data_IF_503887510445
#
_entry.id   IF_503887510445
#
_cell.length_a   1.000
_cell.length_b   1.000
_cell.length_c   1.000
_cell.angle_alpha   90.00
_cell.angle_beta   90.00
_cell.angle_gamma   90.00
#
_symmetry.space_group_name_H-M   'P 1'
#
loop_
_entity.id
_entity.type
_entity.pdbx_description
1 polymer ?
#
# COMPACT_ATOMS: atom_id res chain seq x y z
N UNK A 1 12.70 -12.73 -4.17
CA UNK A 1 12.54 -12.16 -3.54
C UNK A 1 12.21 -12.06 -2.63
N UNK A 2 12.15 -11.99 -1.15
CA UNK A 2 11.93 -11.97 -0.04
C UNK A 2 11.26 -11.23 0.91
N UNK A 3 9.77 -11.94 1.05
CA UNK A 3 8.51 -10.94 1.72
C UNK A 3 9.10 -10.07 2.86
N UNK A 4 8.06 -9.03 2.90
CA UNK A 4 9.00 -8.11 3.66
C UNK A 4 7.97 -7.58 5.02
N UNK A 5 8.70 -7.48 6.32
CA UNK A 5 7.73 -7.13 7.38
C UNK A 5 7.35 -5.59 7.48
N UNK A 6 6.29 -5.01 7.43
CA UNK A 6 6.29 -3.89 7.52
C UNK A 6 4.86 -3.44 8.86
N UNK A 7 5.21 -2.40 9.70
CA UNK A 7 4.57 -1.68 10.74
C UNK A 7 4.06 -0.31 9.86
N UNK A 8 2.40 -0.91 10.19
CA UNK A 8 1.78 0.80 10.06
C UNK A 8 1.79 1.76 10.49
N UNK A 9 1.85 2.39 9.96
CA UNK A 9 2.55 4.07 10.44
C UNK A 9 1.79 5.18 10.15
N UNK A 10 0.80 5.59 11.04
CA UNK A 10 -0.27 7.00 10.39
C UNK A 10 -1.59 6.22 10.22
N UNK A 11 -2.46 7.30 9.66
CA UNK A 11 -3.64 6.68 9.70
C UNK A 11 -4.51 6.72 8.24
N UNK A 12 -3.48 7.00 7.01
CA UNK A 12 -4.18 6.83 5.74
C UNK A 12 -5.38 6.08 5.47
N UNK A 13 -4.70 4.57 6.06
CA UNK A 13 -5.17 3.44 5.42
C UNK A 13 -6.26 3.22 6.46
N UNK A 14 -6.54 3.73 7.65
CA UNK A 14 -7.82 3.46 7.92
C UNK A 14 -9.53 3.54 7.43
N UNK A 15 -9.87 2.60 7.83
CA UNK A 15 -10.15 1.40 8.79
C UNK A 15 -9.60 0.18 8.78
N UNK A 16 -8.86 -0.02 7.48
CA UNK A 16 -8.64 -1.18 7.21
C UNK A 16 -7.30 -1.66 7.93
N UNK A 17 -6.09 -0.87 7.75
CA UNK A 17 -5.09 -0.79 8.45
C UNK A 17 -4.94 0.14 9.60
N UNK A 18 -4.41 0.19 10.73
CA UNK A 18 -4.40 0.85 11.50
C UNK A 18 -2.97 1.12 11.92
N UNK A 19 -2.93 2.12 12.93
CA UNK A 19 -1.63 2.24 13.08
C UNK A 19 -1.03 1.35 13.68
N UNK A 20 0.23 0.48 14.29
CA UNK A 20 0.79 -0.79 15.11
C UNK A 20 0.72 -2.09 14.24
N UNK A 21 -0.60 -2.18 13.63
CA UNK A 21 -0.36 -3.05 12.52
C UNK A 21 1.00 -3.77 11.55
N UNK A 22 0.73 -5.05 11.52
CA UNK A 22 2.19 -5.66 11.02
C UNK A 22 1.36 -6.24 9.62
N UNK A 23 2.07 -5.73 9.08
CA UNK A 23 1.61 -6.84 7.14
C UNK A 23 2.81 -7.07 7.29
N UNK A 24 2.58 -8.25 6.35
CA UNK A 24 3.42 -8.84 5.05
C UNK A 24 3.32 -8.48 3.90
N UNK A 25 4.54 -7.71 3.46
CA UNK A 25 4.22 -6.96 2.18
C UNK A 25 5.60 -8.37 1.27
N UNK A 26 4.45 -8.79 0.37
CA UNK A 26 5.29 -9.59 -0.90
C UNK A 26 5.55 -9.22 -1.87
N UNK A 27 6.54 -9.75 -2.54
CA UNK A 27 6.60 -8.78 -4.34
C UNK A 27 5.61 -9.43 -5.49
N UNK A 28 5.27 -8.39 -6.32
CA UNK A 28 3.89 -8.70 -6.83
C UNK A 28 4.27 -9.85 -8.12
N UNK A 29 3.66 -11.09 -7.91
CA UNK A 29 3.44 -12.31 -8.54
C UNK A 29 2.78 -12.05 -9.83
N UNK A 30 1.59 -10.68 -9.92
CA UNK A 30 1.40 -10.78 -10.76
C UNK A 30 0.74 -9.19 -10.93
N UNK A 31 0.53 -8.98 -12.22
CA UNK A 31 0.62 -7.52 -12.00
C UNK A 31 -0.61 -6.68 -10.74
N UNK A 32 -0.55 -5.32 -10.35
CA UNK A 32 -1.26 -4.78 -9.18
C UNK A 32 -2.84 -4.58 -9.99
N UNK A 33 -3.96 -4.76 -9.26
CA UNK A 33 -5.11 -4.45 -9.46
C UNK A 33 -5.94 -3.63 -8.70
N UNK A 34 -6.78 -3.08 -9.23
CA UNK A 34 -7.40 -1.84 -8.57
C UNK A 34 -8.01 -2.90 -7.22
N UNK A 35 -8.12 -2.07 -5.94
CA UNK A 35 -8.17 -2.52 -4.68
C UNK A 35 -7.26 -2.42 -4.07
N UNK A 36 -6.31 -3.58 -5.05
CA UNK A 36 -5.07 -3.93 -3.99
C UNK A 36 -4.27 -2.94 -3.20
N UNK A 37 -3.63 -3.44 -1.64
CA UNK A 37 -2.73 -2.39 -0.74
C UNK A 37 -1.47 -2.46 -1.12
N UNK A 38 -0.99 -2.00 -1.60
CA UNK A 38 0.43 -1.78 -1.97
C UNK A 38 1.51 -1.01 -1.34
N UNK A 39 2.88 -1.27 -1.18
CA UNK A 39 3.91 -0.48 -0.56
C UNK A 39 4.56 0.19 -2.04
N UNK A 40 4.76 1.40 -2.17
CA UNK A 40 5.20 2.03 -2.78
C UNK A 40 6.45 3.20 -2.92
N UNK A 41 7.18 3.72 -3.24
CA UNK A 41 8.25 4.18 -2.83
C UNK A 41 7.41 5.59 -3.34
N UNK A 42 7.60 6.91 -2.29
CA UNK A 42 7.57 8.04 -2.67
C UNK A 42 7.78 8.63 -3.95
N UNK A 43 7.31 8.93 -5.37
CA UNK A 43 8.02 9.38 -5.84
C UNK A 43 8.76 11.04 -5.89
N UNK A 44 8.24 11.64 -4.94
CA UNK A 44 8.83 12.51 -4.33
C UNK A 44 9.61 12.91 -3.31
N UNK A 45 9.98 11.78 -2.70
CA UNK A 45 10.70 11.28 -1.63
C UNK A 45 11.39 9.89 -1.82
N UNK A 46 12.30 9.66 -2.85
CA UNK A 46 12.44 8.15 -2.72
C UNK A 46 13.10 7.58 -1.47
N UNK A 47 13.07 7.67 -0.43
CA UNK A 47 13.70 7.29 0.80
C UNK A 47 12.31 6.94 1.50
N UNK A 48 11.14 6.99 1.05
CA UNK A 48 9.79 7.26 1.83
C UNK A 48 9.10 6.47 0.99
N UNK A 49 8.96 5.34 2.21
CA UNK A 49 7.32 4.32 1.77
C UNK A 49 6.19 4.52 2.04
N UNK A 50 5.48 4.25 1.27
CA UNK A 50 4.14 4.39 1.65
C UNK A 50 3.43 3.19 1.62
N UNK A 51 1.50 2.81 2.36
CA UNK A 51 1.07 1.97 1.87
C UNK A 51 -0.12 2.45 1.31
N UNK A 52 -0.39 2.21 0.20
CA UNK A 52 -1.74 2.78 -0.44
C UNK A 52 -2.28 1.71 -1.05
N UNK A 53 -3.83 2.00 -1.04
CA UNK A 53 -4.55 1.62 -2.01
C UNK A 53 -4.74 1.40 -3.66
N UNK A 54 -4.61 0.66 -4.64
CA UNK A 54 -4.92 1.00 -6.10
C UNK A 54 -6.23 1.13 -6.32
N UNK A 55 -6.25 2.45 -6.60
CA UNK A 55 -7.37 2.93 -7.51
C UNK A 55 -7.60 2.82 -8.92
N UNK A 56 -6.51 2.75 -9.63
CA UNK A 56 -6.85 2.70 -11.05
C UNK A 56 -5.26 1.88 -11.45
N UNK A 57 -4.83 1.44 -12.55
CA UNK A 57 -4.25 0.77 -13.25
C UNK A 57 -3.73 1.49 -14.28
N UNK A 58 -3.11 2.14 -14.27
CA UNK A 58 -2.85 3.10 -15.68
C UNK A 58 -1.21 2.27 -16.83
N UNK A 59 -1.40 2.77 -18.07
CA UNK A 59 -0.60 1.88 -18.98
C UNK A 59 1.04 2.35 -18.35
N UNK A 60 1.45 3.25 -17.24
CA UNK A 60 2.83 3.50 -16.93
C UNK A 60 2.79 3.42 -15.80
N UNK A 61 1.62 3.01 -14.57
CA UNK A 61 1.87 3.01 -13.11
C UNK A 61 0.72 2.81 -12.25
N UNK A 62 0.66 3.17 -11.23
CA UNK A 62 -0.28 3.04 -10.41
C UNK A 62 -1.27 4.67 -9.80
N UNK A 63 -2.33 4.66 -10.03
CA UNK A 63 -2.90 5.58 -9.24
C UNK A 63 -3.70 4.77 -8.04
N UNK A 64 -2.58 5.76 -6.85
CA UNK A 64 -3.09 5.23 -5.63
C UNK A 64 -3.61 6.01 -4.65
N UNK A 65 -4.37 5.68 -3.33
CA UNK A 65 -5.27 6.33 -2.80
C UNK A 65 -5.11 6.31 -1.64
N UNK A 66 -5.21 6.90 -0.31
CA UNK A 66 -5.73 6.61 1.31
C UNK A 66 -6.94 6.22 1.40
N UNK A 67 -7.23 4.75 2.34
CA UNK A 67 -8.40 4.86 2.70
C UNK A 67 -8.97 6.35 3.47
N UNK A 68 -8.28 6.84 3.85
CA UNK A 68 -8.58 7.51 4.73
C UNK A 68 -8.22 9.19 4.11
N UNK A 69 -9.21 9.29 2.71
CA UNK A 69 -8.74 10.62 1.68
C UNK A 69 -8.46 11.96 2.38
N UNK A 70 -8.96 12.61 3.58
CA UNK A 70 -8.71 13.56 3.99
C UNK A 70 -7.43 13.74 4.74
N UNK A 71 -6.98 12.46 4.92
CA UNK A 71 -5.57 12.47 5.81
C UNK A 71 -4.56 11.89 4.97
N UNK A 72 -4.71 11.60 3.72
CA UNK A 72 -3.75 11.11 2.84
C UNK A 72 -2.66 12.02 1.87
N UNK A 73 -1.77 11.55 1.96
CA UNK A 73 -0.95 11.90 0.40
C UNK A 73 -0.76 10.64 -0.33
N UNK A 74 -0.78 11.23 -1.46
CA UNK A 74 -1.59 9.95 -2.89
C UNK A 74 -1.11 10.79 -3.66
N UNK A 75 -1.98 9.84 -4.85
CA UNK A 75 -2.08 10.23 -6.38
C UNK A 75 -2.29 11.87 -6.31
N UNK A 76 -3.13 11.94 -5.84
CA UNK A 76 -4.01 12.93 -5.72
C UNK A 76 -2.63 14.48 -5.63
N UNK A 77 -1.48 13.76 -4.80
CA UNK A 77 -0.57 15.33 -4.66
C UNK A 77 0.24 14.71 -5.69
N UNK A 78 0.70 13.70 -5.52
CA UNK A 78 2.20 13.34 -6.41
C UNK A 78 1.87 12.85 -7.69
N UNK A 79 0.50 12.48 -8.39
CA UNK A 79 -0.04 11.94 -9.35
C UNK A 79 0.52 10.15 -10.10
N UNK A 80 0.71 9.84 -10.44
CA UNK A 80 0.79 8.33 -10.42
C UNK A 80 2.17 7.61 -10.30
N UNK A 81 2.21 6.69 -9.45
CA UNK A 81 3.44 5.85 -9.27
C UNK A 81 3.59 4.95 -10.30
N UNK A 82 4.95 4.98 -10.85
CA UNK A 82 5.76 3.96 -11.73
C UNK A 82 5.68 2.62 -11.18
N UNK A 83 5.58 1.71 -12.43
CA UNK A 83 5.85 0.60 -11.85
C UNK A 83 7.06 0.01 -11.50
N UNK A 84 7.99 0.89 -11.25
CA UNK A 84 9.23 0.58 -11.20
C UNK A 84 9.48 0.98 -9.04
N UNK A 85 8.53 1.97 -8.97
CA UNK A 85 8.31 1.94 -7.62
C UNK A 85 7.26 1.28 -6.65
N UNK A 86 6.99 0.45 -7.44
CA UNK A 86 5.71 -0.39 -6.81
C UNK A 86 6.70 -1.51 -5.77
N UNK A 87 7.04 -1.18 -4.38
CA UNK A 87 7.92 -2.36 -4.21
C UNK A 87 7.19 -3.56 -4.07
N UNK A 88 5.40 -4.03 -3.51
CA UNK A 88 5.28 -5.12 -2.95
C UNK A 88 4.01 -4.92 -3.13
N UNK A 89 3.39 -5.87 -2.81
CA UNK A 89 1.79 -6.12 -2.12
C UNK A 89 1.59 -6.38 -0.95
N UNK A 90 0.29 -5.63 -0.19
CA UNK A 90 0.03 -6.05 1.43
C UNK A 90 -0.62 -7.19 1.26
N UNK A 91 -0.10 -8.49 1.83
CA UNK A 91 -0.59 -9.99 1.83
C UNK A 91 -1.31 -10.25 2.65
N UNK A 92 -1.17 -9.69 4.08
CA UNK A 92 -1.45 -10.69 5.31
C UNK A 92 -0.96 -9.86 6.58
N UNK A 93 -2.26 -9.22 7.49
CA UNK A 93 -1.99 -8.60 8.63
C UNK A 93 -1.73 -9.74 9.50
N UNK A 94 -0.65 -9.87 10.50
CA UNK A 94 -0.05 -10.52 11.08
C UNK A 94 0.11 -10.36 12.67
N UNK A 95 -0.05 -9.06 12.88
CA UNK A 95 0.02 -8.60 13.94
C UNK A 95 -0.85 -7.27 14.17
N UNK A 96 -1.31 -6.65 15.28
CA UNK A 96 -1.64 -7.84 16.71
C UNK A 96 -2.51 -8.74 16.10
N UNK A 97 -2.43 -9.88 16.77
CA UNK A 97 -2.86 -11.35 16.67
C UNK A 97 -4.51 -11.45 16.91
N UNK A 98 -5.31 -10.31 17.52
CA UNK A 98 -6.74 -10.20 17.14
C UNK A 98 -7.21 -9.68 15.95
N UNK A 99 -6.11 -9.25 15.29
CA UNK A 99 -6.74 -8.32 14.07
C UNK A 99 -6.11 -9.02 12.92
N UNK A 100 -5.22 -10.47 13.11
CA UNK A 100 -4.94 -11.18 12.15
C UNK A 100 -6.09 -11.77 10.39
N UNK A 101 -5.42 -11.32 9.54
CA UNK A 101 -6.05 -11.95 8.51
C UNK A 101 -5.60 -11.49 7.01
N UNK A 102 -6.06 -12.10 6.08
CA UNK A 102 -5.88 -11.51 4.71
C UNK A 102 -6.42 -9.93 4.61
N UNK A 103 -5.36 -9.36 3.68
CA UNK A 103 -6.21 -8.48 3.04
C UNK A 103 -6.57 -8.62 1.18
N UNK A 104 -7.89 -8.14 1.73
CA UNK A 104 -8.58 -8.33 0.34
C UNK A 104 -8.59 -6.91 -0.54
N UNK A 105 -9.08 -7.16 -1.42
CA UNK A 105 -9.14 -5.70 -2.14
C UNK A 105 -10.82 -5.62 -2.00
N UNK A 106 -10.66 -4.09 -2.07
CA UNK A 106 -11.96 -3.31 -1.98
C UNK A 106 -12.75 -3.55 -2.49
#
# INVERSE_FOLDING_TARGET
MRPWRVAVRGHSMEPALREGDWILVVPPRRPPRSGDVVLVRDPRERTRLLLKRVAEVEADGLVVVGDRGDHSTDSRHFGAVPFADVIGRAALRYGPLRRFGLLDRA
#
